data_IF_524716333985
#
_entry.id   IF_524716333985
#
_cell.length_a   1.000
_cell.length_b   1.000
_cell.length_c   1.000
_cell.angle_alpha   90.00
_cell.angle_beta   90.00
_cell.angle_gamma   90.00
#
_symmetry.space_group_name_H-M   'P 1'
#
loop_
_entity.id
_entity.type
_entity.pdbx_description
1 polymer ?
#
# COMPACT_ATOMS: atom_id res chain seq x y z
N UNK A 1 -10.69 -33.56 5.83
CA UNK A 1 -9.54 -32.61 5.18
C UNK A 1 -10.58 -32.27 4.26
N UNK A 2 -10.87 -30.48 3.92
CA UNK A 2 -11.12 -29.52 2.90
C UNK A 2 -9.80 -29.00 2.87
N UNK A 3 -9.75 -29.74 1.13
CA UNK A 3 -8.53 -29.00 0.44
C UNK A 3 -9.27 -27.65 -0.44
N UNK A 4 -8.54 -26.44 0.36
CA UNK A 4 -8.88 -25.28 -0.01
C UNK A 4 -8.09 -25.29 -1.28
N UNK A 5 -8.89 -25.00 -2.39
CA UNK A 5 -8.01 -24.91 -3.61
C UNK A 5 -7.39 -23.53 -3.90
N UNK A 6 -6.17 -23.62 -3.76
CA UNK A 6 -5.60 -22.18 -3.46
C UNK A 6 -6.10 -21.49 -4.58
N UNK A 7 -6.92 -20.71 -5.18
CA UNK A 7 -7.04 -19.74 -6.15
C UNK A 7 -5.96 -19.09 -7.09
N UNK A 8 -5.39 -19.68 -8.09
CA UNK A 8 -4.24 -19.52 -9.34
C UNK A 8 -4.61 -17.92 -9.30
N UNK A 9 -3.57 -17.27 -8.84
CA UNK A 9 -3.37 -15.67 -8.63
C UNK A 9 -3.46 -15.73 -10.65
N UNK A 10 -4.06 -14.93 -11.28
CA UNK A 10 -3.91 -14.37 -12.18
C UNK A 10 -3.16 -13.57 -12.81
N UNK A 11 -1.78 -13.91 -12.10
CA UNK A 11 -0.74 -12.92 -12.75
C UNK A 11 -0.10 -13.52 -13.30
N UNK A 12 -0.17 -13.32 -14.94
CA UNK A 12 0.29 -13.86 -15.99
C UNK A 12 1.12 -13.15 -16.26
N UNK A 13 2.33 -13.90 -16.02
CA UNK A 13 3.55 -13.19 -16.98
C UNK A 13 3.46 -13.04 -18.07
N UNK A 14 4.27 -11.68 -18.80
CA UNK A 14 3.97 -11.23 -20.40
C UNK A 14 5.12 -11.65 -21.24
N UNK A 15 6.25 -12.00 -20.43
CA UNK A 15 7.49 -13.44 -20.88
C UNK A 15 6.97 -14.65 -21.10
N UNK A 16 6.98 -15.22 -21.90
CA UNK A 16 6.61 -16.59 -22.12
C UNK A 16 7.62 -17.02 -21.68
N UNK A 17 8.95 -16.39 -22.12
CA UNK A 17 10.17 -17.63 -21.74
C UNK A 17 10.85 -17.27 -20.29
N UNK A 18 10.45 -18.51 -19.67
CA UNK A 18 11.10 -18.03 -17.90
C UNK A 18 12.32 -18.93 -17.90
N UNK A 19 13.53 -17.91 -18.03
CA UNK A 19 14.58 -18.19 -18.35
C UNK A 19 15.06 -18.87 -17.04
N UNK A 20 16.10 -19.74 -16.33
CA UNK A 20 17.21 -19.78 -16.18
C UNK A 20 18.33 -18.89 -15.40
N UNK A 21 18.60 -18.23 -14.50
CA UNK A 21 19.06 -17.03 -13.81
C UNK A 21 19.88 -16.79 -14.74
N UNK A 22 20.63 -15.55 -15.56
CA UNK A 22 21.17 -15.01 -16.60
C UNK A 22 22.69 -15.15 -15.97
N UNK A 23 23.41 -15.52 -16.96
CA UNK A 23 25.24 -15.48 -16.32
C UNK A 23 25.93 -14.51 -15.99
N UNK A 24 25.23 -13.07 -16.40
CA UNK A 24 25.25 -12.07 -15.78
C UNK A 24 24.86 -11.51 -14.31
N UNK A 25 24.07 -12.03 -14.14
CA UNK A 25 23.35 -11.75 -12.63
C UNK A 25 24.20 -12.10 -11.52
N UNK A 26 23.82 -11.01 -10.74
CA UNK A 26 25.03 -10.34 -9.34
C UNK A 26 26.22 -9.55 -9.85
N UNK A 27 26.93 -9.82 -11.25
CA UNK A 27 28.13 -9.20 -11.49
C UNK A 27 28.61 -7.80 -11.34
N UNK A 28 27.24 -7.07 -10.90
CA UNK A 28 27.49 -5.67 -10.90
C UNK A 28 26.35 -5.59 -10.00
N UNK A 29 27.15 -4.32 -9.16
CA UNK A 29 26.09 -3.96 -7.96
C UNK A 29 24.91 -3.72 -7.59
N UNK A 30 24.32 -3.18 -8.94
CA UNK A 30 22.62 -3.23 -8.96
C UNK A 30 21.74 -4.67 -9.22
N UNK A 31 22.02 -5.43 -10.15
CA UNK A 31 22.13 -6.61 -9.76
C UNK A 31 22.28 -7.46 -8.62
N UNK A 32 23.31 -7.40 -8.10
CA UNK A 32 23.70 -8.01 -6.38
C UNK A 32 22.55 -7.50 -5.93
N UNK A 33 22.01 -6.10 -5.40
CA UNK A 33 21.46 -5.45 -4.55
C UNK A 33 19.84 -5.85 -4.95
N UNK A 34 19.61 -6.07 -6.12
CA UNK A 34 18.40 -6.78 -6.69
C UNK A 34 17.77 -8.38 -5.68
N UNK A 35 19.40 -9.08 -5.94
CA UNK A 35 19.10 -10.35 -5.67
C UNK A 35 19.15 -10.10 -4.08
N UNK A 36 19.57 -9.42 -3.21
CA UNK A 36 19.92 -9.18 -1.48
C UNK A 36 18.62 -9.18 -1.42
N UNK A 37 17.54 -8.13 -2.21
CA UNK A 37 16.17 -7.79 -1.75
C UNK A 37 15.61 -9.00 -1.46
N UNK A 38 15.47 -9.99 -3.17
CA UNK A 38 14.68 -11.05 -3.07
C UNK A 38 15.01 -11.86 -1.42
N UNK A 39 16.33 -11.86 -1.38
CA UNK A 39 16.68 -12.67 -0.35
C UNK A 39 15.93 -12.27 0.95
N UNK A 40 16.23 -10.93 1.29
CA UNK A 40 15.32 -10.72 2.60
C UNK A 40 14.14 -10.23 2.78
N UNK A 41 13.29 -10.56 1.73
CA UNK A 41 11.80 -11.00 1.22
C UNK A 41 11.79 -12.14 1.77
N UNK A 42 12.41 -13.19 1.08
CA UNK A 42 12.41 -14.53 2.00
C UNK A 42 12.66 -14.67 3.24
N UNK A 43 13.43 -14.29 3.83
CA UNK A 43 14.28 -13.92 4.91
C UNK A 43 12.97 -13.37 6.03
N UNK A 44 12.30 -12.03 5.88
CA UNK A 44 11.02 -11.31 6.41
C UNK A 44 10.26 -12.37 6.46
N UNK A 45 9.79 -13.25 5.27
CA UNK A 45 8.30 -14.47 5.24
C UNK A 45 8.73 -15.36 6.64
N UNK A 46 9.81 -16.00 6.73
CA UNK A 46 10.40 -17.34 7.56
C UNK A 46 10.61 -16.40 9.32
N UNK A 47 10.60 -15.34 9.19
CA UNK A 47 11.45 -14.39 10.32
C UNK A 47 9.88 -13.70 10.98
N UNK A 48 8.94 -13.36 10.34
CA UNK A 48 8.20 -12.72 11.19
C UNK A 48 6.46 -13.15 10.54
N UNK A 49 5.96 -14.68 10.90
CA UNK A 49 4.88 -15.17 9.24
C UNK A 49 4.02 -14.91 9.87
N UNK A 50 3.42 -14.56 11.48
CA UNK A 50 2.03 -13.83 11.52
C UNK A 50 2.35 -12.54 11.02
N UNK A 51 2.83 -11.62 11.15
CA UNK A 51 2.79 -10.40 9.97
C UNK A 51 2.46 -10.68 8.84
N UNK A 52 3.59 -11.39 7.64
CA UNK A 52 3.40 -11.49 6.33
C UNK A 52 1.47 -12.28 6.30
N UNK A 53 1.37 -13.39 7.42
CA UNK A 53 -0.51 -13.82 7.12
C UNK A 53 -1.11 -12.70 6.87
N UNK A 54 -1.12 -11.71 7.86
CA UNK A 54 -1.91 -10.48 8.11
C UNK A 54 -1.77 -10.14 6.29
N UNK A 55 -0.73 -9.95 5.32
CA UNK A 55 -0.77 -9.10 4.05
C UNK A 55 -1.36 -10.33 3.33
N UNK A 56 -1.58 -11.76 3.61
CA UNK A 56 -1.81 -12.34 2.76
C UNK A 56 -3.66 -12.30 2.79
N UNK A 57 -4.20 -12.47 4.21
CA UNK A 57 -5.07 -12.05 4.80
C UNK A 57 -5.68 -11.37 3.68
N UNK A 58 -5.70 -9.79 3.65
CA UNK A 58 -5.99 -8.74 3.01
C UNK A 58 -6.35 -9.01 1.65
N UNK A 59 -5.04 -9.72 1.04
CA UNK A 59 -4.56 -9.75 -0.32
C UNK A 59 -5.83 -11.06 -0.89
N UNK A 60 -6.12 -11.75 -0.05
CA UNK A 60 -6.93 -12.80 -0.32
C UNK A 60 -8.39 -11.99 0.14
N UNK A 61 -8.85 -11.07 1.08
CA UNK A 61 -9.80 -11.13 1.22
C UNK A 61 -10.81 -9.51 0.20
N UNK A 62 -9.70 -8.73 -0.36
CA UNK A 62 -9.97 -7.60 -1.07
C UNK A 62 -9.36 -7.84 -2.67
N UNK A 63 -8.03 -7.92 -2.79
CA UNK A 63 -7.33 -8.03 -4.10
C UNK A 63 -7.50 -9.11 -4.97
N UNK A 64 -7.75 -10.24 -4.59
CA UNK A 64 -8.30 -11.48 -5.25
C UNK A 64 -9.20 -11.44 -5.53
N UNK A 65 -9.98 -11.01 -5.25
CA UNK A 65 -12.02 -10.57 -5.19
C UNK A 65 -12.04 -9.48 -6.15
N UNK A 66 -10.94 -8.73 -6.21
CA UNK A 66 -11.23 -7.59 -7.37
C UNK A 66 -12.17 -7.87 -8.64
N UNK A 67 -11.74 -8.85 -9.14
CA UNK A 67 -12.43 -9.10 -10.23
C UNK A 67 -14.20 -9.80 -10.52
N UNK A 68 -14.60 -9.98 -9.02
CA UNK A 68 -16.31 -10.42 -8.67
C UNK A 68 -16.38 -9.19 -7.89
N UNK A 69 -16.08 -8.22 -7.44
CA UNK A 69 -16.26 -6.96 -6.99
C UNK A 69 -16.44 -6.44 -7.92
N UNK A 70 -15.72 -5.91 -9.02
CA UNK A 70 -16.08 -5.31 -10.10
C UNK A 70 -16.72 -5.90 -11.86
N UNK A 71 -16.98 -7.21 -11.14
CA UNK A 71 -17.90 -7.96 -12.55
C UNK A 71 -18.89 -6.71 -13.22
N UNK A 72 -19.28 -6.25 -14.41
CA UNK A 72 -20.07 -6.09 -15.30
C UNK A 72 -20.30 -4.74 -14.37
N UNK A 73 -19.25 -3.93 -14.56
CA UNK A 73 -19.22 -2.44 -14.17
C UNK A 73 -19.93 -1.57 -14.82
N UNK A 74 -20.91 -1.06 -14.89
CA UNK A 74 -21.51 0.72 -15.52
C UNK A 74 -20.37 1.20 -15.84
N UNK A 75 -20.69 2.23 -17.18
CA UNK A 75 -19.37 3.08 -17.81
C UNK A 75 -19.44 4.17 -16.69
N UNK A 76 -20.41 4.36 -16.04
CA UNK A 76 -19.92 5.55 -14.94
C UNK A 76 -19.00 4.95 -13.97
N UNK A 77 -19.22 4.07 -13.69
CA UNK A 77 -17.95 3.41 -12.31
C UNK A 77 -17.08 2.38 -12.81
N UNK A 78 -16.89 2.97 -14.27
CA UNK A 78 -15.30 2.13 -14.47
C UNK A 78 -14.51 2.97 -14.36
N UNK A 79 -13.81 4.04 -14.21
CA UNK A 79 -13.13 4.90 -13.47
C UNK A 79 -12.50 4.73 -12.14
N UNK A 80 -13.84 4.63 -11.30
CA UNK A 80 -13.73 4.27 -9.66
C UNK A 80 -13.24 2.39 -9.73
N UNK A 81 -14.00 1.86 -10.71
CA UNK A 81 -12.97 0.39 -10.61
C UNK A 81 -11.67 0.34 -10.78
N UNK A 82 -11.08 0.93 -12.04
CA UNK A 82 -9.84 1.04 -12.49
C UNK A 82 -9.11 1.91 -11.42
N UNK A 83 -9.58 2.29 -10.64
CA UNK A 83 -8.63 3.31 -9.92
C UNK A 83 -8.33 2.65 -8.23
N UNK A 84 -9.63 1.42 -7.81
CA UNK A 84 -9.07 0.78 -6.90
C UNK A 84 -8.84 -0.28 -7.53
N UNK A 85 -8.33 -0.90 -8.95
CA UNK A 85 -7.79 -2.29 -9.34
C UNK A 85 -6.01 -1.35 -9.46
N UNK A 86 -6.10 -0.26 -9.55
CA UNK A 86 -4.30 0.55 -9.29
C UNK A 86 -4.00 0.51 -8.28
N UNK A 87 -4.78 0.34 -7.16
CA UNK A 87 -4.99 0.63 -5.48
C UNK A 87 -4.39 -0.44 -5.16
N UNK A 88 -5.01 -1.63 -5.47
CA UNK A 88 -4.42 -3.22 -5.02
C UNK A 88 -3.28 -3.50 -6.15
N UNK A 89 -3.34 -3.53 -7.04
CA UNK A 89 -2.07 -3.30 -7.40
C UNK A 89 -0.74 -2.75 -6.72
N UNK A 90 -1.07 -1.79 -6.61
CA UNK A 90 0.01 -0.90 -6.09
C UNK A 90 0.17 -1.47 -4.78
N UNK A 91 -0.66 -1.82 -3.62
CA UNK A 91 -0.29 -2.55 -2.32
C UNK A 91 0.15 -3.68 -2.64
N UNK A 92 0.18 -5.08 -3.68
CA UNK A 92 0.97 -6.12 -3.77
C UNK A 92 2.22 -5.39 -3.63
N UNK A 93 2.70 -4.43 -5.08
CA UNK A 93 4.13 -4.06 -5.10
C UNK A 93 4.57 -2.98 -3.67
N UNK A 94 3.92 -2.43 -2.77
CA UNK A 94 4.28 -2.13 -1.18
C UNK A 94 4.78 -3.35 -0.49
N UNK A 95 3.82 -4.21 -0.70
CA UNK A 95 4.14 -5.55 0.36
C UNK A 95 5.50 -5.97 -0.10
N UNK A 96 5.86 -6.32 -1.44
CA UNK A 96 7.24 -6.19 -1.77
C UNK A 96 8.08 -5.57 -1.11
N UNK A 97 7.96 -4.41 -1.59
CA UNK A 97 8.89 -3.36 -0.87
C UNK A 97 9.15 -3.44 0.43
N UNK A 98 7.97 -3.61 1.56
CA UNK A 98 7.91 -3.57 2.64
C UNK A 98 8.82 -4.69 3.03
N UNK A 99 8.84 -5.85 2.66
CA UNK A 99 9.10 -7.41 2.65
C UNK A 99 10.41 -7.50 2.51
N UNK A 100 11.14 -6.80 1.61
CA UNK A 100 12.47 -6.87 1.39
C UNK A 100 13.19 -5.63 2.05
N UNK A 101 12.66 -5.14 3.21
CA UNK A 101 13.63 -4.09 3.85
C UNK A 101 13.18 -2.36 3.33
N UNK A 102 12.62 -2.18 2.16
CA UNK A 102 12.88 -1.09 1.18
C UNK A 102 11.35 0.17 1.59
N UNK A 103 11.61 0.55 2.82
CA UNK A 103 10.94 0.94 3.44
C UNK A 103 10.31 2.29 2.88
N UNK A 104 10.89 3.65 2.77
CA UNK A 104 10.84 4.63 1.82
C UNK A 104 10.25 4.14 0.66
N UNK A 105 10.36 3.16 -0.29
CA UNK A 105 10.00 2.99 -1.39
C UNK A 105 8.60 2.71 -1.19
N UNK A 106 8.17 1.78 -0.28
CA UNK A 106 7.20 1.04 0.36
C UNK A 106 5.98 2.58 0.77
N UNK A 107 6.58 3.70 1.50
CA UNK A 107 5.65 4.68 1.96
C UNK A 107 5.44 5.52 0.25
N UNK A 108 6.14 5.74 -0.44
CA UNK A 108 6.05 6.34 -1.59
C UNK A 108 4.48 5.43 -1.83
N UNK A 109 4.92 4.12 -2.43
CA UNK A 109 3.77 3.24 -2.71
C UNK A 109 2.04 3.05 -1.82
N UNK A 110 2.68 3.05 0.00
CA UNK A 110 1.21 3.58 0.54
C UNK A 110 0.39 4.95 -0.11
N UNK A 111 1.75 5.51 -0.02
CA UNK A 111 0.54 7.41 -0.35
C UNK A 111 -0.01 7.19 -1.73
N UNK A 112 0.06 6.27 -2.72
CA UNK A 112 -0.36 6.15 -3.88
C UNK A 112 -1.68 5.22 -3.61
N UNK A 113 -1.37 4.21 -2.87
CA UNK A 113 -2.65 3.31 -2.87
C UNK A 113 -3.50 4.33 -2.27
N UNK A 114 -3.42 5.49 -0.98
CA UNK A 114 -4.02 6.32 -0.29
C UNK A 114 -5.04 7.05 -0.95
N UNK A 115 -4.10 7.81 -2.46
CA UNK A 115 -4.75 8.71 -3.57
C UNK A 115 -5.75 7.96 -4.34
N UNK A 116 -5.46 6.85 -4.62
CA UNK A 116 -5.78 6.14 -6.08
C UNK A 116 -7.39 5.79 -5.40
N UNK A 117 -7.50 5.33 -4.09
CA UNK A 117 -8.29 4.94 -3.43
C UNK A 117 -9.06 6.14 -3.48
N UNK A 118 -9.14 7.34 -2.68
CA UNK A 118 -9.51 8.70 -2.37
C UNK A 118 -10.56 8.96 -4.13
N UNK A 119 -9.17 8.59 -5.29
CA UNK A 119 -9.87 9.28 -6.49
C UNK A 119 -10.85 8.44 -7.06
N UNK A 120 -10.67 7.06 -6.39
CA UNK A 120 -11.76 5.55 -6.92
C UNK A 120 -13.10 6.34 -6.47
N UNK A 121 -12.94 6.51 -5.43
CA UNK A 121 -14.35 7.20 -4.50
C UNK A 121 -15.03 8.49 -5.21
N UNK A 122 -14.08 9.50 -5.58
CA UNK A 122 -14.62 10.41 -6.42
C UNK A 122 -15.45 10.41 -7.38
N UNK A 123 -14.67 9.66 -7.95
CA UNK A 123 -15.17 9.06 -9.34
C UNK A 123 -16.17 8.72 -9.67
N UNK A 124 -17.08 7.63 -8.43
CA UNK A 124 -18.16 7.09 -8.26
C UNK A 124 -18.92 8.16 -7.57
N UNK A 125 -18.89 9.28 -7.05
CA UNK A 125 -19.44 10.04 -6.48
C UNK A 125 -20.15 11.17 -7.06
N UNK A 126 -19.51 11.52 -8.16
CA UNK A 126 -19.16 12.68 -8.66
C UNK A 126 -18.50 13.05 -10.39
N UNK A 127 -19.81 12.97 -10.78
CA UNK A 127 -19.86 12.85 -12.36
C UNK A 127 -18.83 14.22 -12.97
N UNK A 128 -18.63 15.23 -12.49
CA UNK A 128 -17.56 16.37 -12.40
C UNK A 128 -16.23 15.69 -12.66
N UNK A 129 -15.83 14.81 -11.14
CA UNK A 129 -14.71 14.28 -11.36
C UNK A 129 -14.26 13.66 -12.35
N UNK A 130 -15.37 12.68 -12.77
CA UNK A 130 -15.70 11.76 -13.51
C UNK A 130 -15.34 12.11 -14.90
N UNK A 131 -16.01 13.02 -15.68
CA UNK A 131 -15.77 13.82 -16.86
C UNK A 131 -13.61 14.25 -16.74
N UNK A 132 -13.72 14.57 -15.84
CA UNK A 132 -12.35 15.26 -15.62
C UNK A 132 -11.21 14.47 -15.94
N UNK A 133 -11.52 13.38 -15.40
CA UNK A 133 -10.73 11.79 -15.01
C UNK A 133 -10.55 11.02 -16.33
N UNK A 134 -11.49 11.14 -17.45
CA UNK A 134 -11.69 10.74 -18.30
C UNK A 134 -11.13 11.65 -19.70
N UNK A 135 -11.42 12.81 -19.59
CA UNK A 135 -10.53 13.99 -20.14
C UNK A 135 -9.54 14.61 -20.27
N UNK A 136 -8.40 14.29 -19.44
CA UNK A 136 -7.55 14.33 -19.02
C UNK A 136 -6.49 14.58 -19.85
N UNK A 137 -6.16 13.78 -20.77
CA UNK A 137 -5.00 13.51 -21.69
C UNK A 137 -5.80 14.47 -23.10
N UNK A 138 -7.07 15.01 -23.00
CA UNK A 138 -7.28 15.47 -24.57
C UNK A 138 -6.96 16.53 -24.94
N UNK A 139 -6.48 17.63 -24.02
CA UNK A 139 -6.17 18.93 -24.19
C UNK A 139 -5.59 19.83 -22.84
N UNK A 140 -4.89 20.53 -23.07
CA UNK A 140 -4.53 20.82 -21.66
C UNK A 140 -5.45 22.00 -20.95
N UNK A 141 -6.77 22.14 -20.79
CA UNK A 141 -7.88 22.45 -20.45
C UNK A 141 -8.33 21.53 -19.59
N UNK A 142 -8.44 19.59 -19.88
CA UNK A 142 -8.57 19.05 -19.51
C UNK A 142 -7.75 18.14 -18.34
N UNK A 143 -6.25 18.58 -18.80
CA UNK A 143 -5.20 18.64 -17.58
C UNK A 143 -5.45 19.73 -16.63
N UNK A 144 -5.56 20.61 -16.91
CA UNK A 144 -5.77 21.77 -15.57
C UNK A 144 -6.75 21.40 -14.82
N UNK A 145 -8.11 21.19 -15.36
CA UNK A 145 -9.27 21.01 -14.52
C UNK A 145 -8.97 19.55 -13.69
N UNK A 146 -8.92 18.37 -13.80
CA UNK A 146 -8.16 17.55 -13.47
C UNK A 146 -7.44 17.68 -12.47
N UNK A 147 -6.42 18.49 -12.88
CA UNK A 147 -5.30 18.91 -11.59
C UNK A 147 -5.70 19.85 -10.32
N UNK A 148 -7.10 20.24 -10.74
CA UNK A 148 -7.52 21.10 -10.08
C UNK A 148 -9.07 20.68 -8.92
N UNK A 149 -9.31 20.09 -9.89
CA UNK A 149 -10.65 18.93 -9.10
C UNK A 149 -10.06 17.76 -8.64
N UNK A 150 -8.37 17.30 -8.51
CA UNK A 150 -7.88 15.89 -8.08
C UNK A 150 -6.93 16.70 -6.88
N UNK A 151 -6.31 18.02 -6.83
CA UNK A 151 -6.25 18.71 -5.55
C UNK A 151 -6.31 17.79 -4.27
N UNK A 152 -4.92 17.51 -3.27
CA UNK A 152 -5.86 16.31 -2.65
C UNK A 152 -6.14 16.91 -1.33
N UNK A 153 -5.68 18.48 -0.78
CA UNK A 153 -5.99 19.47 0.30
C UNK A 153 -8.06 19.49 0.13
N UNK A 154 -8.98 19.76 -0.77
CA UNK A 154 -9.95 19.53 -0.76
C UNK A 154 -10.64 18.26 -1.07
N UNK A 155 -10.36 17.44 -1.74
CA UNK A 155 -10.97 15.88 -1.76
C UNK A 155 -11.06 15.54 -0.28
N UNK A 156 -9.15 15.14 0.17
CA UNK A 156 -9.33 14.60 1.11
C UNK A 156 -10.70 15.40 2.88
N UNK A 157 -10.76 16.57 2.95
CA UNK A 157 -11.91 17.50 3.37
C UNK A 157 -12.95 16.77 3.43
N UNK A 158 -13.72 16.60 2.01
CA UNK A 158 -14.78 16.18 1.60
C UNK A 158 -14.63 14.92 1.90
N UNK A 159 -13.44 13.84 2.16
CA UNK A 159 -13.89 12.51 2.63
C UNK A 159 -13.78 12.57 3.84
N UNK A 160 -13.40 13.27 4.82
CA UNK A 160 -13.89 13.33 6.02
C UNK A 160 -14.98 13.96 6.53
N UNK A 161 -15.88 14.83 5.86
CA UNK A 161 -17.28 15.51 5.94
C UNK A 161 -18.12 14.12 5.78
N UNK A 162 -17.83 13.40 4.86
CA UNK A 162 -18.67 12.38 4.69
C UNK A 162 -18.30 11.09 4.96
N UNK A 163 -17.02 10.61 5.26
CA UNK A 163 -16.76 9.57 6.16
C UNK A 163 -16.34 9.78 7.54
N UNK A 164 -17.10 10.39 8.45
CA UNK A 164 -16.61 10.46 9.62
C UNK A 164 -15.52 9.50 10.10
N UNK A 165 -15.97 8.35 10.33
CA UNK A 165 -15.31 6.87 10.99
C UNK A 165 -14.02 6.61 10.02
N UNK A 166 -13.70 7.11 8.90
CA UNK A 166 -12.49 7.12 8.35
C UNK A 166 -11.63 8.00 7.84
N UNK A 167 -12.76 8.71 7.53
CA UNK A 167 -11.64 10.17 6.60
C UNK A 167 -10.30 10.50 7.53
N UNK A 168 -10.59 11.11 8.98
CA UNK A 168 -9.72 11.51 9.43
C UNK A 168 -8.71 10.68 9.67
N UNK A 169 -8.43 9.11 10.15
CA UNK A 169 -7.83 8.33 10.10
C UNK A 169 -6.98 7.89 8.58
N UNK A 170 -7.61 8.28 7.78
CA UNK A 170 -7.10 8.31 6.33
C UNK A 170 -5.78 9.27 5.96
N UNK A 171 -6.72 10.75 5.86
CA UNK A 171 -5.89 12.19 6.40
C UNK A 171 -4.66 11.45 7.22
N UNK A 172 -4.56 11.49 8.27
CA UNK A 172 -3.10 11.00 8.97
C UNK A 172 -2.63 10.26 8.76
N UNK A 173 -3.27 8.84 7.87
CA UNK A 173 -2.06 7.79 7.41
C UNK A 173 -1.28 8.43 6.14
N UNK A 174 -1.91 9.60 5.54
CA UNK A 174 -1.15 10.08 4.31
C UNK A 174 -0.62 11.41 4.72
N UNK A 175 -0.32 12.16 5.79
CA UNK A 175 0.48 13.04 6.21
C UNK A 175 1.51 11.99 6.47
N UNK A 176 0.98 10.95 7.45
CA UNK A 176 2.32 10.25 7.97
C UNK A 176 2.88 9.59 7.01
N UNK A 177 2.36 9.19 5.90
CA UNK A 177 3.26 8.62 4.57
C UNK A 177 4.65 9.69 4.38
N UNK A 178 4.11 10.98 3.89
CA UNK A 178 5.34 12.08 3.78
C UNK A 178 6.05 12.23 4.77
N UNK A 179 5.58 12.17 6.35
CA UNK A 179 7.16 12.34 7.05
C UNK A 179 7.85 11.14 6.96
N UNK A 180 7.44 10.00 6.72
CA UNK A 180 7.73 8.63 6.54
C UNK A 180 8.63 8.70 5.18
N UNK A 181 8.77 9.98 4.68
CA UNK A 181 9.90 9.91 3.50
C UNK A 181 8.98 9.32 1.50
N UNK A 182 7.31 9.35 2.06
CA UNK A 182 6.72 9.57 0.32
C UNK A 182 7.20 10.97 -0.08
N UNK A 183 7.56 11.96 0.37
CA UNK A 183 7.99 13.07 -0.48
C UNK A 183 9.25 13.25 -0.02
N UNK A 184 10.33 13.75 -0.62
CA UNK A 184 11.58 14.37 0.12
C UNK A 184 11.32 15.84 0.76
N UNK A 185 11.20 15.51 2.42
CA UNK A 185 11.65 16.35 3.36
C UNK A 185 12.89 16.19 4.12
N UNK A 186 13.53 17.00 4.99
CA UNK A 186 14.10 16.90 6.03
C UNK A 186 14.21 15.23 6.81
N UNK A 187 12.97 15.26 7.62
CA UNK A 187 12.88 13.87 8.04
C UNK A 187 12.42 12.38 8.12
N UNK A 188 12.16 12.55 6.66
CA UNK A 188 12.27 11.63 5.47
C UNK A 188 13.57 11.70 5.34
N UNK A 189 14.29 11.75 4.80
CA UNK A 189 15.53 11.90 4.33
C UNK A 189 16.53 11.11 5.29
N UNK A 190 16.30 11.91 6.51
CA UNK A 190 17.33 12.06 8.15
C UNK A 190 16.72 10.37 8.52
N UNK A 191 15.68 9.88 8.11
CA UNK A 191 15.21 8.63 8.80
C UNK A 191 16.11 7.33 8.32
N UNK A 192 16.74 7.62 7.00
CA UNK A 192 17.54 6.23 6.20
C UNK A 192 18.96 6.71 6.30
N UNK A 193 19.57 8.33 6.21
CA UNK A 193 20.85 8.72 6.00
C UNK A 193 21.54 8.93 7.44
N UNK A 194 22.83 8.47 7.32
CA UNK A 194 23.64 9.02 8.37
C UNK A 194 24.52 10.29 7.57
N UNK A 195 24.77 11.28 8.53
CA UNK A 195 25.58 12.52 7.98
C UNK A 195 27.06 12.33 9.17
N UNK A 196 28.06 11.95 8.92
CA UNK A 196 29.28 11.76 9.47
C UNK A 196 30.43 12.99 9.11
N UNK A 197 30.50 13.92 9.91
CA UNK A 197 31.88 14.99 9.80
C UNK A 197 32.72 14.48 9.69
N UNK A 198 33.74 14.89 8.89
CA UNK A 198 34.93 14.16 8.03
C UNK A 198 36.10 15.31 8.51
N UNK A 199 35.89 16.43 8.92
CA UNK A 199 36.67 17.78 9.08
C UNK A 199 35.75 19.16 9.20
N UNK A 200 36.67 20.03 9.12
CA UNK A 200 36.06 21.08 9.22
C UNK A 200 34.41 22.02 8.41
N UNK A 201 34.51 21.15 6.98
CA UNK A 201 33.84 21.50 6.23
C UNK A 201 33.34 20.39 5.11
N UNK A 202 33.42 18.84 6.19
CA UNK A 202 33.26 17.65 5.41
C UNK A 202 32.62 16.86 5.77
N UNK A 203 31.75 15.88 5.01
CA UNK A 203 30.59 14.89 5.37
C UNK A 203 30.81 14.08 4.68
N UNK A 204 30.85 12.99 5.20
CA UNK A 204 30.16 11.49 4.35
C UNK A 204 28.67 11.21 4.59
N UNK A 205 28.38 10.80 3.59
CA UNK A 205 26.54 10.68 3.90
C UNK A 205 26.55 9.24 3.48
N UNK A 206 25.89 8.13 4.42
CA UNK A 206 25.55 7.07 3.90
C UNK A 206 24.17 6.82 3.90
N UNK A 207 23.35 6.11 3.37
CA UNK A 207 22.04 5.80 3.09
C UNK A 207 21.94 3.67 3.37
N UNK A 208 20.81 3.73 4.21
CA UNK A 208 20.27 2.54 4.20
C UNK A 208 19.16 2.43 3.41
N UNK A 209 19.56 1.45 2.37
CA UNK A 209 18.45 1.21 1.78
C UNK A 209 17.70 -0.44 2.16
N UNK A 210 17.71 -1.35 2.80
CA UNK A 210 17.27 -2.22 3.23
C UNK A 210 17.61 -2.41 5.11
N UNK A 211 16.19 -2.23 5.61
CA UNK A 211 15.53 -2.47 6.89
C UNK A 211 15.93 -3.75 7.60
N UNK A 212 15.87 -3.85 9.11
CA UNK A 212 15.77 -5.05 9.90
C UNK A 212 14.33 -5.33 10.10
N UNK A 213 14.03 -6.43 10.26
CA UNK A 213 12.39 -7.08 10.65
C UNK A 213 11.61 -6.22 11.69
N UNK A 214 11.92 -5.45 12.76
CA UNK A 214 11.19 -4.85 13.35
C UNK A 214 10.70 -3.53 12.49
N UNK A 215 11.67 -3.03 11.68
CA UNK A 215 11.28 -1.94 10.51
C UNK A 215 10.46 -2.12 9.72
N UNK A 216 10.23 -3.77 9.34
CA UNK A 216 9.80 -4.76 8.38
C UNK A 216 8.39 -4.57 8.82
N UNK A 217 8.08 -4.74 10.28
CA UNK A 217 6.59 -5.36 10.77
C UNK A 217 6.07 -4.05 11.14
N UNK A 218 6.50 -2.41 11.29
CA UNK A 218 6.05 -1.34 11.46
C UNK A 218 5.34 -1.47 9.91
N UNK A 219 6.25 -1.53 8.38
CA UNK A 219 5.93 -1.33 7.46
C UNK A 219 4.29 -2.16 7.26
N UNK A 220 4.86 -3.49 7.56
CA UNK A 220 3.41 -4.44 7.26
C UNK A 220 2.23 -3.74 7.79
N UNK A 221 2.59 -3.56 9.56
CA UNK A 221 1.00 -2.47 10.28
C UNK A 221 0.50 -1.28 9.26
N UNK A 222 1.47 -0.45 8.91
CA UNK A 222 0.88 1.03 8.35
C UNK A 222 0.33 0.37 6.46
N UNK A 223 0.59 -0.60 5.88
CA UNK A 223 0.12 -1.41 4.93
C UNK A 223 -1.33 -1.90 5.12
N UNK A 224 -1.26 -2.36 6.00
CA UNK A 224 -2.42 -3.19 7.08
C UNK A 224 -3.35 -2.48 7.21
N UNK A 225 -3.57 -1.13 8.16
CA UNK A 225 -4.25 -0.25 8.55
C UNK A 225 -4.76 0.64 7.39
N UNK A 226 -3.94 1.03 6.43
CA UNK A 226 -4.56 1.39 4.90
C UNK A 226 -5.25 1.02 4.05
N UNK A 227 -5.13 -0.35 4.32
CA UNK A 227 -6.07 -0.93 3.90
C UNK A 227 -7.15 -1.45 4.08
N UNK A 228 -7.59 -1.49 5.59
CA UNK A 228 -8.63 -1.65 6.02
C UNK A 228 -9.23 -0.21 5.98
N UNK A 229 -8.45 1.22 5.81
CA UNK A 229 -9.05 2.17 5.57
C UNK A 229 -10.01 2.61 4.60
N UNK A 230 -9.04 1.80 3.40
CA UNK A 230 -9.17 2.04 1.64
C UNK A 230 -10.59 0.51 1.86
N UNK A 231 -10.46 -0.42 2.54
CA UNK A 231 -12.03 -0.65 2.70
C UNK A 231 -13.21 -0.63 2.78
N UNK A 232 -13.24 0.57 3.95
CA UNK A 232 -14.43 1.36 4.12
C UNK A 232 -14.31 2.39 3.25
N UNK A 233 -13.51 2.47 2.64
CA UNK A 233 -13.93 4.17 1.79
C UNK A 233 -14.74 3.18 0.57
N UNK A 234 -14.22 1.96 0.14
CA UNK A 234 -14.75 1.11 -0.97
C UNK A 234 -15.81 0.75 -0.66
N UNK A 235 -16.78 0.13 0.60
CA UNK A 235 -17.96 -0.36 0.95
C UNK A 235 -18.63 0.67 1.02
N UNK A 236 -18.56 2.55 0.68
CA UNK A 236 -19.36 3.15 0.32
C UNK A 236 -19.80 3.16 -0.98
N UNK A 237 -18.98 2.71 -2.08
CA UNK A 237 -18.73 2.94 -3.64
C UNK A 237 -19.84 1.31 -3.60
N UNK A 238 -19.26 0.27 -3.26
CA UNK A 238 -19.74 -1.09 -3.60
C UNK A 238 -20.08 -1.70 -2.30
N UNK A 239 -20.38 -0.95 -1.44
CA UNK A 239 -21.08 -2.06 -0.25
C UNK A 239 -21.95 -3.35 -0.40
N UNK A 240 -23.14 -3.03 -0.93
CA UNK A 240 -23.83 -3.65 -1.81
C UNK A 240 -23.56 -4.96 -2.02
N UNK A 241 -22.22 -5.10 -3.40
CA UNK A 241 -21.74 -6.05 -3.43
C UNK A 241 -20.84 -6.97 -3.14
N UNK A 242 -20.35 -5.94 -1.81
CA UNK A 242 -19.81 -6.94 -1.12
C UNK A 242 -20.13 -7.73 0.04
N UNK A 243 -20.99 -7.40 0.49
CA UNK A 243 -22.47 -7.65 1.15
C UNK A 243 -22.67 -9.32 1.13
N UNK A 244 -22.95 -9.00 -0.39
CA UNK A 244 -23.30 -10.05 -1.49
C UNK A 244 -22.44 -11.35 -1.49
N UNK A 245 -20.94 -10.46 -1.83
CA UNK A 245 -19.91 -11.75 -1.77
C UNK A 245 -19.48 -12.24 -0.38
N UNK A 246 -19.78 -11.96 1.08
CA UNK A 246 -19.47 -11.80 2.01
C UNK A 246 -18.33 -11.11 2.27
N UNK A 247 -17.50 -10.55 1.53
CA UNK A 247 -16.49 -10.01 1.80
C UNK A 247 -16.19 -9.16 3.10
N UNK A 248 -17.56 -8.35 2.97
CA UNK A 248 -17.53 -6.95 4.40
C UNK A 248 -17.36 -7.84 5.84
N UNK A 249 -18.05 -9.23 5.80
CA UNK A 249 -17.46 -9.79 6.85
C UNK A 249 -16.08 -10.84 7.01
N UNK A 250 -15.90 -10.57 5.99
CA UNK A 250 -14.44 -11.44 6.38
C UNK A 250 -13.18 -10.25 6.07
N UNK A 251 -13.47 -9.27 5.94
CA UNK A 251 -12.47 -7.84 5.89
C UNK A 251 -12.60 -7.82 7.22
N UNK A 252 -13.94 -7.73 8.73
CA UNK A 252 -13.84 -7.32 9.75
C UNK A 252 -13.73 -8.53 10.29
N UNK A 253 -13.49 -10.00 10.31
CA UNK A 253 -12.87 -10.74 10.67
C UNK A 253 -10.99 -10.60 10.52
N UNK A 254 -10.83 -10.72 9.99
CA UNK A 254 -9.04 -9.99 9.20
C UNK A 254 -9.13 -8.97 10.31
N UNK A 255 -9.90 -7.58 10.29
CA UNK A 255 -9.31 -6.64 10.89
C UNK A 255 -9.86 -7.22 12.84
N UNK A 256 -10.05 -8.17 13.06
CA UNK A 256 -10.14 -8.47 14.83
C UNK A 256 -9.04 -9.01 14.81
N UNK A 257 -8.47 -9.74 13.51
CA UNK A 257 -6.97 -10.49 13.47
C UNK A 257 -6.08 -9.62 14.14
N UNK A 258 -5.87 -8.96 13.19
CA UNK A 258 -5.07 -7.60 13.06
C UNK A 258 -4.56 -7.18 14.57
N UNK A 259 -5.97 -6.31 14.99
CA UNK A 259 -6.00 -5.87 16.33
C UNK A 259 -5.36 -6.60 17.40
N UNK A 260 -5.82 -7.98 17.29
CA UNK A 260 -5.50 -8.92 18.40
C UNK A 260 -3.94 -8.88 18.42
N UNK A 261 -3.25 -9.14 16.88
CA UNK A 261 -1.80 -9.38 17.10
C UNK A 261 -0.69 -7.89 17.23
N UNK A 262 -1.81 -6.95 17.09
CA UNK A 262 -1.41 -5.44 17.51
C UNK A 262 -1.43 -5.61 18.84
N UNK A 263 -2.27 -5.97 19.74
CA UNK A 263 -1.97 -6.00 21.28
C UNK A 263 -1.55 -7.14 21.69
N UNK A 264 -1.19 -7.94 21.18
CA UNK A 264 0.12 -9.03 21.43
C UNK A 264 1.58 -8.50 22.00
N UNK A 265 1.94 -7.94 20.78
CA UNK A 265 2.88 -7.22 20.20
C UNK A 265 3.10 -5.30 21.33
N UNK A 266 2.54 -4.85 21.53
CA UNK A 266 2.44 -3.77 22.53
C UNK A 266 2.14 -4.28 23.95
N UNK A 267 1.63 -5.51 24.36
CA UNK A 267 2.01 -6.59 25.88
C UNK A 267 3.18 -6.51 25.68
N UNK A 268 3.49 -7.37 24.78
CA UNK A 268 5.06 -7.67 24.47
C UNK A 268 6.54 -6.55 24.61
N UNK A 269 6.15 -5.53 23.85
CA UNK A 269 6.98 -3.91 24.14
C UNK A 269 6.79 -4.08 25.69
N UNK A 270 5.49 -3.85 26.98
CA UNK A 270 5.40 -3.18 28.00
C UNK A 270 6.52 -3.75 28.95
N UNK A 271 6.20 -4.92 29.06
CA UNK A 271 6.99 -6.17 29.57
C UNK A 271 8.36 -6.10 29.26
N UNK A 272 8.85 -5.90 28.49
CA UNK A 272 10.09 -5.54 28.02
C UNK A 272 11.04 -4.70 28.64
N UNK A 273 10.15 -3.44 28.34
CA UNK A 273 10.39 -2.34 29.34
C UNK A 273 10.70 -2.22 30.64
N UNK A 274 9.50 -2.89 31.41
CA UNK A 274 9.40 -2.94 33.09
C UNK A 274 11.10 -3.97 33.37
N UNK A 275 11.45 -4.66 32.43
CA UNK A 275 12.77 -5.34 32.55
C UNK A 275 13.67 -4.65 32.30
N UNK A 276 14.17 -3.71 31.71
CA UNK A 276 15.36 -2.51 31.71
C UNK A 276 14.85 -1.51 32.55
#
# INVERSE_FOLDING_TARGET
>A
MVTTTVGSVNALSRYEDRRAVPERWRRDALTDFLALTEEQLLASFAAIPEWVEVLIRIDHALVMRSTDLFHEVDATRRPSAQLFMRAFGTFRGACRLAMSGQLFESTVLLRSIIESSVYAWKCATSDEHRVAWLGRADDEAGRKASRKLFAWGPLIQEVVAEHPSVGPALSEAYEKSIDLGAHPNVEGIQLSSEVIPKGDDKFEVSAIFMHGPEAVILAIMELAKVMNLVSGLMFSVVGERMRILGIDKQIEEETAAFMDLLSRLEKGLAKAREKT
#
